data_IF_656045211279
#
_entry.id   IF_656045211279
#
_cell.length_a   1.000
_cell.length_b   1.000
_cell.length_c   1.000
_cell.angle_alpha   90.00
_cell.angle_beta   90.00
_cell.angle_gamma   90.00
#
_symmetry.space_group_name_H-M   'P 1'
#
loop_
_entity.id
_entity.type
_entity.pdbx_description
1 polymer ?
#
# COMPACT_ATOMS: atom_id res chain seq x y z
N UNK A 1 -11.77 2.73 -17.15
CA UNK A 1 -10.78 3.67 -16.70
C UNK A 1 -9.01 2.86 -16.84
N UNK A 2 -8.39 3.74 -17.84
CA UNK A 2 -7.20 3.08 -18.05
C UNK A 2 -6.38 4.12 -17.23
N UNK A 3 -5.18 3.02 -16.20
CA UNK A 3 -4.58 4.26 -14.90
C UNK A 3 -2.78 3.56 -16.08
N UNK A 4 -1.96 4.35 -15.25
CA UNK A 4 -0.51 3.82 -15.32
C UNK A 4 -0.26 3.20 -14.85
N UNK A 5 0.81 2.53 -15.33
CA UNK A 5 1.07 1.18 -14.75
C UNK A 5 1.78 1.40 -13.27
N UNK A 6 0.95 0.36 -12.29
CA UNK A 6 2.25 0.06 -11.16
C UNK A 6 2.41 -1.55 -10.74
N UNK A 7 3.92 -1.29 -10.20
CA UNK A 7 4.65 -2.93 -10.15
C UNK A 7 4.25 -2.89 -9.48
N UNK A 8 4.70 -4.44 -9.16
CA UNK A 8 4.56 -5.55 -7.06
C UNK A 8 5.54 -5.14 -6.83
N UNK A 9 5.00 -4.68 -5.36
CA UNK A 9 6.27 -4.57 -4.23
C UNK A 9 6.44 -5.81 -3.43
N UNK A 10 7.43 -6.09 -3.20
CA UNK A 10 8.19 -6.84 -2.24
C UNK A 10 7.81 -6.83 -0.70
N UNK A 11 7.64 -7.69 0.34
CA UNK A 11 6.80 -7.47 1.53
C UNK A 11 8.28 -7.08 2.52
N UNK A 12 8.92 -6.04 2.13
CA UNK A 12 10.38 -5.77 3.29
C UNK A 12 10.53 -4.68 3.38
N UNK A 13 10.65 -4.46 4.72
CA UNK A 13 10.93 -3.32 5.64
C UNK A 13 11.09 -2.06 5.15
N UNK A 14 12.69 -2.62 4.66
CA UNK A 14 13.76 -1.15 4.43
C UNK A 14 12.65 -0.71 3.01
N UNK A 15 12.11 -1.75 1.79
CA UNK A 15 11.32 -0.59 0.93
C UNK A 15 10.39 0.02 1.08
N UNK A 16 9.48 -0.28 2.46
CA UNK A 16 8.53 0.61 2.63
C UNK A 16 9.12 1.70 3.42
N UNK A 17 10.09 1.65 4.38
CA UNK A 17 11.01 2.80 4.93
C UNK A 17 11.04 3.35 4.11
N UNK A 18 11.72 3.17 2.90
CA UNK A 18 12.26 4.20 1.95
C UNK A 18 11.24 4.76 0.97
N UNK A 19 9.81 4.04 1.06
CA UNK A 19 8.32 5.16 0.17
C UNK A 19 8.41 6.16 1.53
N UNK A 20 8.47 5.50 2.41
CA UNK A 20 7.89 6.59 3.13
C UNK A 20 8.58 7.93 3.30
N UNK A 21 10.32 7.53 3.13
CA UNK A 21 10.86 9.00 3.33
C UNK A 21 10.61 9.48 2.08
N UNK A 22 10.95 8.96 0.84
CA UNK A 22 10.80 9.88 -0.40
C UNK A 22 9.22 10.58 -0.77
N UNK A 23 8.21 10.12 -0.15
CA UNK A 23 7.31 10.73 0.46
C UNK A 23 7.11 11.80 1.66
N UNK A 24 8.15 12.13 2.00
CA UNK A 24 8.29 13.25 2.97
C UNK A 24 7.83 13.08 4.47
N UNK A 25 7.53 11.42 4.78
CA UNK A 25 7.14 11.48 5.81
C UNK A 25 8.42 11.37 7.27
N UNK A 26 8.27 11.62 7.89
CA UNK A 26 9.35 12.22 8.90
C UNK A 26 9.73 11.12 10.06
N UNK A 27 10.81 11.07 10.51
CA UNK A 27 10.77 10.11 12.28
C UNK A 27 9.95 8.62 12.33
N UNK A 28 9.71 8.10 10.99
CA UNK A 28 8.97 6.90 10.66
C UNK A 28 9.72 5.55 10.07
N UNK A 29 9.73 4.55 10.80
CA UNK A 29 10.39 3.17 10.21
C UNK A 29 9.46 1.78 10.29
N UNK A 30 9.41 0.90 8.99
CA UNK A 30 8.76 -0.29 9.28
C UNK A 30 9.77 -1.09 9.81
N UNK A 31 9.31 -1.50 10.12
CA UNK A 31 9.74 -3.26 11.40
C UNK A 31 8.85 -4.38 11.18
N UNK A 32 9.83 -5.63 11.06
CA UNK A 32 8.86 -6.91 10.79
C UNK A 32 8.69 -7.03 11.69
N UNK A 33 7.08 -7.98 11.96
CA UNK A 33 7.05 -8.46 13.23
C UNK A 33 7.12 -9.82 13.29
N UNK A 34 8.12 -10.34 14.53
CA UNK A 34 8.35 -12.24 13.87
C UNK A 34 7.31 -13.03 14.96
N UNK A 35 6.69 -12.51 15.66
CA UNK A 35 5.74 -12.74 16.80
C UNK A 35 4.40 -12.25 16.96
N UNK A 36 3.21 -12.88 17.38
CA UNK A 36 2.06 -12.64 17.39
C UNK A 36 1.93 -12.62 19.00
N UNK A 37 2.79 -13.12 19.96
CA UNK A 37 2.47 -13.54 21.11
C UNK A 37 3.06 -12.21 22.48
N UNK A 38 1.88 -11.94 23.55
CA UNK A 38 1.86 -11.00 24.20
C UNK A 38 3.31 -10.52 24.54
N UNK A 39 4.42 -11.91 25.01
CA UNK A 39 5.58 -11.70 25.39
C UNK A 39 6.14 -11.48 24.66
N UNK A 40 6.31 -11.25 23.44
CA UNK A 40 7.30 -10.75 22.11
C UNK A 40 7.05 -9.01 22.05
N UNK A 41 5.77 -8.65 22.62
CA UNK A 41 5.63 -7.25 22.79
C UNK A 41 5.81 -6.45 23.85
N UNK A 42 7.15 -6.28 23.94
CA UNK A 42 7.57 -4.68 25.25
C UNK A 42 7.05 -3.87 24.63
N UNK A 43 6.06 -3.46 25.56
CA UNK A 43 5.42 -2.25 25.89
C UNK A 43 5.91 -1.01 25.52
N UNK A 44 7.33 -0.59 25.92
CA UNK A 44 8.12 0.32 25.71
C UNK A 44 8.99 0.81 24.51
N UNK A 45 9.37 -0.93 23.92
CA UNK A 45 9.56 -0.82 22.56
C UNK A 45 8.37 -0.61 20.92
N UNK A 46 7.31 -0.99 21.43
CA UNK A 46 5.81 -0.80 20.83
C UNK A 46 5.25 0.06 21.57
N UNK A 47 5.55 1.29 22.48
CA UNK A 47 4.75 2.18 22.59
C UNK A 47 4.25 3.31 21.50
N UNK A 48 4.80 3.01 20.35
CA UNK A 48 5.05 4.34 19.51
C UNK A 48 4.29 3.14 18.03
N UNK A 49 3.63 2.37 18.61
CA UNK A 49 3.30 1.66 17.60
C UNK A 49 2.25 3.09 15.95
N UNK A 50 2.59 3.16 14.86
CA UNK A 50 1.84 4.08 13.93
C UNK A 50 0.37 3.19 13.82
N UNK A 51 1.00 2.32 13.26
CA UNK A 51 -0.18 1.09 12.35
C UNK A 51 0.47 -0.24 12.43
N UNK A 52 -0.52 -1.27 11.66
CA UNK A 52 0.15 -2.09 11.26
C UNK A 52 -0.08 -2.65 9.73
N UNK A 53 0.89 -2.77 8.65
CA UNK A 53 0.85 -3.80 7.30
C UNK A 53 1.04 -4.86 7.57
N UNK A 54 -0.56 -5.51 7.06
CA UNK A 54 -0.38 -7.01 6.87
C UNK A 54 -0.52 -7.63 5.25
N UNK A 55 0.23 -8.44 5.14
CA UNK A 55 0.33 -9.00 3.78
C UNK A 55 -0.20 -10.46 3.69
N UNK A 56 -0.89 -10.92 3.33
CA UNK A 56 -1.56 -12.03 2.72
C UNK A 56 -1.78 -13.01 1.44
N UNK A 57 -2.05 -13.98 1.56
CA UNK A 57 -2.13 -14.92 -0.10
C UNK A 57 -3.66 -14.22 0.57
N UNK A 58 -4.29 -13.63 -1.12
CA UNK A 58 -5.75 -13.34 -1.40
C UNK A 58 -6.61 -14.87 -2.03
N UNK A 59 -7.54 -15.00 -1.17
CA UNK A 59 -8.59 -16.39 -1.31
C UNK A 59 -9.70 -15.81 -1.43
N UNK A 60 -10.96 -15.97 -2.83
CA UNK A 60 -11.96 -15.66 -2.54
C UNK A 60 -12.76 -15.58 -1.25
N UNK A 61 -12.50 -17.05 -0.33
CA UNK A 61 -12.87 -16.88 1.09
C UNK A 61 -12.93 -16.06 1.77
N UNK A 62 -11.60 -15.15 1.46
CA UNK A 62 -11.53 -14.36 2.62
C UNK A 62 -12.41 -12.90 2.93
N UNK A 63 -13.23 -12.78 1.91
CA UNK A 63 -14.42 -11.89 1.76
C UNK A 63 -15.32 -11.70 2.79
N UNK A 64 -15.29 -13.14 3.71
CA UNK A 64 -16.49 -12.72 4.55
C UNK A 64 -16.88 -12.29 6.04
N UNK A 65 -15.76 -11.32 5.88
CA UNK A 65 -15.46 -10.19 7.22
C UNK A 65 -16.16 -8.88 6.17
N UNK A 66 -17.65 -8.66 6.47
CA UNK A 66 -18.30 -7.73 6.70
C UNK A 66 -17.86 -6.76 7.14
N UNK A 67 -17.80 -5.19 6.00
CA UNK A 67 -17.61 -3.83 6.40
C UNK A 67 -18.72 -3.42 7.38
N UNK A 68 -18.30 -3.06 8.83
CA UNK A 68 -19.14 -2.58 9.59
C UNK A 68 -19.62 -1.34 8.88
N UNK A 69 -21.00 -0.43 8.63
CA UNK A 69 -21.53 0.64 8.03
C UNK A 69 -20.79 1.86 8.85
N UNK A 70 -20.17 1.76 10.24
CA UNK A 70 -20.18 2.87 11.22
C UNK A 70 -18.61 3.34 10.77
N UNK A 71 -18.31 4.31 9.68
CA UNK A 71 -17.49 5.04 9.22
C UNK A 71 -17.46 6.49 10.50
N UNK A 72 -16.97 6.14 11.41
CA UNK A 72 -16.13 7.60 12.20
C UNK A 72 -15.83 8.30 10.86
N UNK A 73 -16.19 10.08 11.30
CA UNK A 73 -16.61 10.47 10.27
C UNK A 73 -14.79 11.26 9.77
N UNK A 74 -14.28 10.57 10.34
CA UNK A 74 -12.92 10.89 10.43
C UNK A 74 -11.72 10.32 9.55
N UNK A 75 -12.43 8.70 9.41
CA UNK A 75 -11.01 7.78 9.20
C UNK A 75 -10.48 8.45 7.40
N UNK A 76 -9.31 8.48 6.63
CA UNK A 76 -9.18 8.64 5.54
C UNK A 76 -9.12 7.26 5.04
N UNK A 77 -10.19 6.42 4.03
CA UNK A 77 -10.21 5.56 3.55
C UNK A 77 -10.41 5.39 2.08
N UNK A 78 -9.23 4.70 1.43
CA UNK A 78 -9.03 4.72 0.22
C UNK A 78 -9.71 3.72 -0.27
N UNK A 79 -10.43 3.07 -1.35
CA UNK A 79 -11.04 1.93 -2.16
C UNK A 79 -9.70 1.56 -2.88
N UNK A 80 -9.26 0.38 -3.01
CA UNK A 80 -7.96 -0.17 -3.76
C UNK A 80 -8.91 -0.19 -5.50
N UNK A 81 -8.77 0.37 -6.14
CA UNK A 81 -9.21 0.22 -7.64
C UNK A 81 -8.02 0.05 -8.85
N UNK A 82 -6.19 0.37 -8.35
CA UNK A 82 -5.67 0.14 -9.25
C UNK A 82 -4.56 -1.20 -8.88
N UNK A 83 -4.54 -2.09 -9.90
CA UNK A 83 -3.67 -3.50 -9.37
C UNK A 83 -2.40 -3.11 -8.64
N UNK A 84 -2.24 -3.83 -8.02
CA UNK A 84 -0.67 -3.64 -7.64
C UNK A 84 -0.26 -2.76 -6.11
N UNK A 85 -1.06 -1.39 -6.92
CA UNK A 85 -0.80 0.17 -5.72
C UNK A 85 -1.01 -0.54 -4.25
N UNK A 86 -1.58 -1.59 -3.75
CA UNK A 86 -1.93 -1.95 -2.40
C UNK A 86 -0.77 -1.40 -1.59
N UNK A 87 0.96 -1.57 -1.90
CA UNK A 87 1.50 -1.69 -0.47
C UNK A 87 1.46 -0.04 -0.08
N UNK A 88 1.69 0.98 -1.45
CA UNK A 88 1.71 2.13 -1.47
C UNK A 88 -0.17 2.75 -0.63
N UNK A 89 -0.93 2.16 -1.15
CA UNK A 89 -2.17 2.58 -0.67
C UNK A 89 -2.23 2.02 1.20
N UNK A 90 -1.54 1.03 1.58
CA UNK A 90 -1.31 0.91 2.90
C UNK A 90 -0.62 1.44 3.68
N UNK A 91 0.54 2.26 3.22
CA UNK A 91 1.41 3.45 3.82
C UNK A 91 0.75 4.59 4.22
N UNK A 92 -0.25 5.03 2.66
CA UNK A 92 -1.04 5.99 3.28
C UNK A 92 -1.92 6.22 4.20
N UNK A 93 -2.80 4.83 4.29
CA UNK A 93 -3.87 4.66 5.15
C UNK A 93 -3.37 4.68 6.66
N UNK A 94 -1.93 4.47 6.68
CA UNK A 94 -1.68 4.80 8.16
C UNK A 94 -1.02 6.25 8.23
N UNK A 95 -0.40 6.45 7.37
CA UNK A 95 0.19 8.20 7.65
C UNK A 95 -0.93 8.96 7.83
N UNK A 96 -1.44 8.95 6.76
CA UNK A 96 -2.62 9.58 6.50
C UNK A 96 -3.92 10.10 7.54
N UNK A 97 -4.16 8.97 8.21
CA UNK A 97 -4.96 8.76 9.77
C UNK A 97 -4.19 9.25 11.45
N UNK A 98 -3.26 9.70 10.68
CA UNK A 98 -2.37 9.69 12.14
C UNK A 98 -1.39 11.86 12.18
N UNK A 99 -2.14 12.32 12.87
CA UNK A 99 -1.88 13.74 13.56
C UNK A 99 -0.58 13.72 13.87
N UNK A 100 -0.13 12.85 14.61
CA UNK A 100 0.95 12.68 15.57
C UNK A 100 2.50 12.11 14.73
N UNK A 101 1.91 12.06 13.09
CA UNK A 101 3.03 11.61 12.21
C UNK A 101 3.20 13.40 11.14
N UNK A 102 4.62 13.40 10.81
CA UNK A 102 4.86 14.93 10.48
C UNK A 102 5.30 14.19 8.96
N UNK A 103 4.41 14.49 7.92
CA UNK A 103 4.13 14.57 6.38
C UNK A 103 4.91 15.55 5.44
N UNK A 104 5.14 15.41 4.44
CA UNK A 104 5.67 16.34 3.61
C UNK A 104 4.78 17.05 3.23
N UNK A 105 5.09 18.07 2.77
CA UNK A 105 4.34 19.02 1.92
C UNK A 105 3.35 18.53 0.87
N UNK A 106 4.07 18.14 -0.33
CA UNK A 106 3.06 17.04 -1.25
C UNK A 106 2.17 15.86 -0.90
N UNK A 107 2.72 15.24 0.38
CA UNK A 107 1.42 14.19 0.88
C UNK A 107 0.69 15.05 1.27
N UNK A 108 0.76 16.13 2.31
CA UNK A 108 -0.45 17.22 2.78
C UNK A 108 -1.25 18.03 2.11
N UNK A 109 -0.65 18.43 0.82
CA UNK A 109 -1.29 19.35 0.20
C UNK A 109 -2.57 17.44 -1.00
N UNK A 110 -2.14 16.72 -0.96
CA UNK A 110 -2.73 15.72 -1.76
C UNK A 110 -3.73 15.08 -0.50
N UNK A 111 -3.73 14.55 0.64
CA UNK A 111 -4.74 14.46 1.62
C UNK A 111 -6.12 15.18 1.70
N UNK A 112 -5.67 17.13 1.75
CA UNK A 112 -6.61 18.06 1.59
C UNK A 112 -7.35 18.27 0.32
N UNK A 113 -6.45 17.81 -0.92
CA UNK A 113 -7.34 17.65 -1.93
C UNK A 113 -8.61 16.53 -2.09
N UNK A 114 -8.05 15.59 -1.10
CA UNK A 114 -9.03 14.10 -1.41
C UNK A 114 -9.24 13.93 -0.35
N UNK A 115 -9.45 14.34 1.08
CA UNK A 115 -9.96 14.30 2.23
C UNK A 115 -11.87 14.22 2.12
N UNK A 116 -12.19 14.50 1.70
CA UNK A 116 -13.65 14.58 1.37
C UNK A 116 -14.32 13.74 0.39
N UNK A 117 -13.55 13.09 -0.62
CA UNK A 117 -13.99 11.87 -1.55
C UNK A 117 -14.42 11.01 -0.66
N UNK A 118 -15.53 10.90 -1.87
CA UNK A 118 -15.96 9.10 -1.61
C UNK A 118 -14.72 7.94 -1.60
N UNK A 119 -14.89 7.06 -1.23
CA UNK A 119 -13.55 6.10 -0.82
C UNK A 119 -12.89 5.58 -2.45
N UNK A 120 -13.87 5.16 -3.56
CA UNK A 120 -13.74 5.11 -4.86
C UNK A 120 -13.20 6.14 -5.72
N UNK A 121 -13.03 7.45 -5.38
CA UNK A 121 -12.66 8.38 -5.49
C UNK A 121 -11.31 8.93 -5.19
N UNK A 122 -11.54 8.78 -4.01
CA UNK A 122 -9.81 8.56 -2.73
C UNK A 122 -8.67 7.81 -3.92
N UNK A 123 -9.39 6.72 -3.84
CA UNK A 123 -8.01 5.29 -5.08
C UNK A 123 -8.29 5.55 -5.84
N UNK A 124 -9.10 6.71 -7.04
CA UNK A 124 -8.79 7.33 -8.20
C UNK A 124 -7.78 8.26 -8.12
N UNK A 125 -7.56 8.98 -7.54
CA UNK A 125 -6.47 9.98 -6.84
C UNK A 125 -5.30 9.28 -6.60
N UNK A 126 -5.44 8.19 -5.97
CA UNK A 126 -3.98 7.61 -5.76
C UNK A 126 -3.30 7.03 -7.03
N UNK A 127 -4.48 6.13 -7.91
CA UNK A 127 -4.28 5.65 -8.96
C UNK A 127 -3.62 6.51 -10.01
N UNK A 128 -4.26 7.88 -10.19
CA UNK A 128 -3.46 8.89 -10.97
C UNK A 128 -2.47 9.77 -10.63
N UNK A 129 -2.00 9.95 -9.40
CA UNK A 129 -1.29 10.49 -8.81
C UNK A 129 -0.12 9.67 -9.64
N UNK A 130 1.29 10.88 -10.03
CA UNK A 130 2.34 10.56 -10.78
C UNK A 130 3.51 10.85 -9.89
N UNK A 131 3.47 11.32 -8.66
CA UNK A 131 3.80 11.29 -7.58
C UNK A 131 4.26 10.43 -6.59
N UNK A 132 3.32 10.05 -6.70
CA UNK A 132 2.94 8.12 -5.49
C UNK A 132 3.26 7.35 -6.49
N UNK A 133 3.17 7.36 -7.86
CA UNK A 133 3.34 5.68 -8.66
C UNK A 133 5.09 5.60 -9.13
N UNK A 134 5.48 7.12 -9.25
CA UNK A 134 7.09 7.44 -9.58
C UNK A 134 7.82 6.65 -8.22
N UNK A 135 7.68 7.60 -6.84
CA UNK A 135 7.85 6.30 -5.64
C UNK A 135 7.68 5.19 -5.45
N UNK A 136 6.83 4.80 -5.65
CA UNK A 136 6.08 3.30 -5.68
C UNK A 136 7.24 2.47 -6.47
N UNK A 137 7.09 2.98 -7.76
CA UNK A 137 7.59 1.98 -8.78
C UNK A 137 9.43 1.82 -8.44
N UNK A 138 10.13 3.11 -7.88
CA UNK A 138 11.33 3.08 -7.73
C UNK A 138 12.04 2.30 -6.66
N UNK A 139 11.09 1.58 -6.20
CA UNK A 139 11.30 0.69 -4.71
C UNK A 139 10.78 -0.85 -5.39
N UNK A 140 10.86 -0.94 -7.03
CA UNK A 140 10.63 -2.00 -7.11
C UNK A 140 11.83 -2.55 -8.03
N UNK A 141 12.76 -3.73 -7.22
CA UNK A 141 13.48 -4.49 -7.49
C UNK A 141 14.06 -5.35 -9.29
N UNK A 142 12.63 -5.28 -9.56
CA UNK A 142 12.87 -5.51 -10.69
C UNK A 142 12.26 -4.63 -12.02
N UNK A 143 12.02 -3.64 -11.97
CA UNK A 143 10.77 -2.36 -12.97
C UNK A 143 11.24 -2.93 -14.27
N UNK A 144 12.68 -3.07 -14.64
CA UNK A 144 13.02 -3.47 -15.59
C UNK A 144 12.69 -4.63 -16.37
N UNK A 145 13.13 -6.61 -15.31
CA UNK A 145 13.06 -7.45 -15.40
C UNK A 145 11.92 -7.65 -15.46
N UNK A 146 10.50 -7.62 -14.72
CA UNK A 146 9.48 -7.14 -15.02
C UNK A 146 8.22 -6.73 -15.86
N UNK A 147 9.11 -5.84 -16.25
CA UNK A 147 8.95 -4.76 -18.06
C UNK A 147 8.87 -5.89 -19.08
N UNK A 148 10.34 -5.94 -18.82
CA UNK A 148 11.05 -6.74 -20.05
C UNK A 148 10.08 -8.41 -20.38
N UNK A 149 9.91 -9.05 -19.26
CA UNK A 149 9.17 -10.25 -18.92
C UNK A 149 7.69 -9.94 -19.15
N UNK A 150 7.17 -9.11 -19.21
CA UNK A 150 5.76 -8.42 -19.79
C UNK A 150 5.86 -8.15 -21.38
N UNK A 151 6.75 -7.55 -21.89
CA UNK A 151 7.10 -6.89 -23.31
C UNK A 151 7.53 -8.58 -24.20
N UNK A 152 8.16 -9.72 -23.57
CA UNK A 152 8.48 -10.71 -23.92
C UNK A 152 7.21 -11.76 -24.55
N UNK A 153 5.88 -11.13 -23.83
CA UNK A 153 4.99 -11.97 -23.76
C UNK A 153 3.71 -11.53 -24.51
N UNK A 154 4.20 -9.83 -24.95
CA UNK A 154 3.69 -9.05 -26.01
C UNK A 154 3.93 -9.85 -27.38
N UNK A 155 4.69 -10.27 -27.44
CA UNK A 155 5.22 -10.73 -28.19
C UNK A 155 5.41 -12.10 -29.03
N UNK A 156 5.26 -12.81 -28.13
CA UNK A 156 4.71 -14.58 -28.21
C UNK A 156 3.44 -15.02 -27.75
N UNK A 157 2.63 -14.85 -28.64
CA UNK A 157 1.08 -15.34 -28.64
C UNK A 157 1.36 -17.00 -29.26
N UNK A 158 1.52 -17.87 -28.47
CA UNK A 158 1.70 -19.68 -28.29
C UNK A 158 1.57 -19.99 -26.51
N UNK A 159 0.56 -20.46 -26.29
CA UNK A 159 0.13 -21.87 -25.71
C UNK A 159 0.34 -21.41 -23.95
N UNK A 160 -1.31 -21.21 -24.00
CA UNK A 160 -1.23 -21.96 -22.17
C UNK A 160 -0.73 -22.75 -21.79
N UNK A 161 0.39 -21.83 -20.69
CA UNK A 161 1.01 -22.01 -19.68
C UNK A 161 0.23 -20.89 -18.34
N UNK A 162 -1.10 -21.42 -18.25
CA UNK A 162 -1.22 -20.22 -16.48
C UNK A 162 -0.08 -21.31 -15.46
N UNK A 163 0.69 -20.05 -15.57
CA UNK A 163 1.20 -19.81 -14.15
C UNK A 163 0.60 -19.34 -13.09
N UNK A 164 -0.08 -19.96 -12.51
CA UNK A 164 -1.36 -19.48 -11.28
C UNK A 164 -0.73 -18.70 -10.00
N UNK A 165 -0.18 -17.15 -10.72
CA UNK A 165 0.28 -15.72 -10.00
C UNK A 165 -0.29 -16.21 -8.12
N UNK A 166 0.36 -16.44 -7.47
CA UNK A 166 -0.29 -15.98 -6.38
C UNK A 166 -0.61 -14.71 -6.04
N UNK A 167 -1.78 -14.39 -5.75
CA UNK A 167 -2.21 -13.03 -5.36
C UNK A 167 -2.01 -12.61 -4.14
N UNK A 168 -1.08 -11.27 -3.23
CA UNK A 168 -1.06 -11.46 -2.47
C UNK A 168 -1.52 -10.02 -2.63
N UNK A 169 -1.93 -9.99 -0.93
CA UNK A 169 -2.59 -7.82 -0.72
C UNK A 169 -2.57 -7.24 0.45
N UNK A 170 -1.66 -6.24 0.45
CA UNK A 170 -1.53 -5.51 1.25
C UNK A 170 -2.79 -5.04 2.34
N UNK A 171 -2.92 -5.16 3.54
CA UNK A 171 -3.86 -4.36 4.37
C UNK A 171 -3.66 -3.63 5.46
N UNK A 172 -4.08 -2.17 5.99
CA UNK A 172 -3.69 -1.85 7.13
C UNK A 172 -4.54 -1.99 8.24
N UNK A 173 -4.28 -1.79 9.23
CA UNK A 173 -4.40 -1.54 10.46
C UNK A 173 -4.18 0.25 11.66
N UNK A 174 -5.06 0.77 11.96
CA UNK A 174 -4.48 2.20 12.85
C UNK A 174 -6.02 2.06 13.95
N UNK A 175 -4.71 2.39 14.23
CA UNK A 175 -5.54 2.98 16.07
C UNK A 175 -6.83 3.93 16.40
#
# INVERSE_FOLDING_TARGET
>A
MNFPAWSTIESEPAIFTGILQELGVQDVKVEEIYSLDKSSFDPFEYALVYGLIFLFKWNEDANKAKAISVCENNVYFAKQIVDNACATQAVLSIVLNRDDVSIGDDLLQFKDLTRNLAPQEKGAAIGRSELLRKVHNSFTANFETENNYRREKSTKKTREMQVEYDAYHFIAYVP
#
